data_IF_062197967683
#
_entry.id   IF_062197967683
#
_cell.length_a   1.000
_cell.length_b   1.000
_cell.length_c   1.000
_cell.angle_alpha   90.00
_cell.angle_beta   90.00
_cell.angle_gamma   90.00
#
_symmetry.space_group_name_H-M   'P 1'
#
loop_
_entity.id
_entity.type
_entity.pdbx_description
1 polymer ?
#
# COMPACT_ATOMS: atom_id res chain seq x y z
N UNK A 1 4.25 30.70 -0.58
CA UNK A 1 4.22 29.13 -1.06
C UNK A 1 3.92 29.12 0.25
N UNK A 2 2.46 28.46 0.49
CA UNK A 2 2.01 27.67 1.87
C UNK A 2 1.57 26.50 1.27
N UNK A 3 2.06 25.61 0.69
CA UNK A 3 0.85 24.28 0.57
C UNK A 3 1.69 23.22 1.68
N UNK A 4 1.83 23.49 2.40
CA UNK A 4 1.77 22.32 4.23
C UNK A 4 0.83 23.26 5.11
N UNK A 5 -0.33 22.83 5.33
CA UNK A 5 -1.39 23.09 5.65
C UNK A 5 -1.43 22.25 7.13
N UNK A 6 -1.35 21.26 7.08
CA UNK A 6 -1.30 20.60 8.39
C UNK A 6 -0.17 19.20 8.48
N UNK A 7 0.88 19.49 9.90
CA UNK A 7 2.01 18.04 9.88
C UNK A 7 0.98 17.36 10.98
N UNK A 8 0.96 16.27 10.49
CA UNK A 8 0.34 15.12 11.54
C UNK A 8 1.65 14.28 11.79
N UNK A 9 1.79 14.52 13.41
CA UNK A 9 2.55 13.53 13.98
C UNK A 9 2.26 11.79 13.42
N UNK A 10 3.40 11.15 13.11
CA UNK A 10 2.93 9.23 13.22
C UNK A 10 2.69 8.96 14.88
N UNK A 11 2.05 8.21 15.06
CA UNK A 11 1.90 7.65 16.43
C UNK A 11 2.89 6.69 16.80
N UNK A 12 3.63 6.81 17.57
CA UNK A 12 5.13 5.18 17.44
C UNK A 12 4.07 4.46 17.60
N UNK A 13 2.72 3.91 18.69
CA UNK A 13 2.15 3.01 18.98
C UNK A 13 2.07 2.07 17.96
N UNK A 14 2.20 1.05 17.83
CA UNK A 14 1.31 0.03 16.97
C UNK A 14 2.30 -0.16 15.63
N UNK A 15 3.27 0.16 15.62
CA UNK A 15 4.26 -0.15 14.41
C UNK A 15 5.84 0.24 14.82
N UNK A 16 6.58 -0.84 14.47
CA UNK A 16 8.01 -1.16 14.08
C UNK A 16 9.11 0.26 13.74
N UNK A 17 9.84 0.90 14.33
CA UNK A 17 10.67 1.79 14.26
C UNK A 17 11.60 1.38 13.56
N UNK A 18 11.81 1.44 12.00
CA UNK A 18 12.99 1.05 10.95
C UNK A 18 13.65 2.35 11.33
N UNK A 19 14.88 2.80 11.76
CA UNK A 19 15.24 3.89 11.03
C UNK A 19 16.11 3.91 10.21
N UNK A 20 16.91 4.97 9.18
CA UNK A 20 17.51 5.31 8.34
C UNK A 20 18.80 3.63 7.86
N UNK A 21 19.59 3.63 9.31
CA UNK A 21 20.49 2.53 8.45
C UNK A 21 20.17 1.06 8.59
N UNK A 22 18.85 0.94 9.67
CA UNK A 22 18.44 -0.69 9.37
C UNK A 22 17.61 -0.55 8.43
N UNK A 23 16.72 0.12 7.40
CA UNK A 23 16.42 -0.07 6.31
C UNK A 23 17.43 -0.09 5.12
N UNK A 24 18.42 0.74 5.19
CA UNK A 24 19.50 0.13 4.47
C UNK A 24 20.43 -0.95 4.61
N UNK A 25 20.75 -0.78 5.69
CA UNK A 25 21.34 -2.51 6.01
C UNK A 25 20.41 -3.40 5.50
N UNK A 26 19.45 -3.77 5.47
CA UNK A 26 18.07 -4.67 5.12
C UNK A 26 17.70 -4.57 3.45
N UNK A 27 18.55 -4.04 2.92
CA UNK A 27 18.33 -3.70 1.68
C UNK A 27 16.71 -3.31 1.19
N UNK A 28 15.98 -2.83 1.65
CA UNK A 28 14.44 -2.70 2.18
C UNK A 28 13.91 -1.75 0.94
N UNK A 29 14.27 -1.02 0.54
CA UNK A 29 14.39 0.07 -1.00
C UNK A 29 15.41 0.51 -1.95
N UNK A 30 16.58 0.43 -1.23
CA UNK A 30 18.03 0.45 -1.99
C UNK A 30 18.61 -0.24 -1.86
N UNK A 31 19.62 -1.38 -3.05
CA UNK A 31 20.79 -2.23 -2.75
C UNK A 31 22.10 -1.41 -1.99
N UNK A 32 22.80 -2.26 -1.57
CA UNK A 32 24.34 -1.52 -1.25
C UNK A 32 24.76 -2.04 -2.00
N UNK A 33 25.02 -2.61 -3.32
CA UNK A 33 25.40 -2.71 -5.02
C UNK A 33 25.12 -2.50 -5.87
N UNK A 34 26.34 -2.06 -6.74
CA UNK A 34 25.17 -1.59 -8.10
C UNK A 34 24.43 -2.49 -8.85
N UNK A 35 25.08 -3.77 -8.78
CA UNK A 35 23.82 -5.09 -9.31
C UNK A 35 23.04 -5.53 -8.73
N UNK A 36 22.76 -5.17 -7.32
CA UNK A 36 22.21 -5.98 -6.11
C UNK A 36 20.78 -5.63 -6.38
N UNK A 37 19.56 -6.30 -5.84
CA UNK A 37 18.29 -6.29 -6.02
C UNK A 37 17.94 -6.03 -4.20
N UNK A 38 17.14 -4.59 -4.35
CA UNK A 38 16.49 -4.18 -2.95
C UNK A 38 14.92 -5.65 -2.56
N UNK A 39 14.90 -5.24 -1.39
CA UNK A 39 13.78 -6.22 -1.41
C UNK A 39 12.31 -5.62 -2.00
N UNK A 40 11.95 -4.79 -1.90
CA UNK A 40 11.28 -3.92 -2.71
C UNK A 40 11.02 -4.37 -3.94
N UNK A 41 12.09 -4.65 -5.08
CA UNK A 41 12.53 -4.60 -6.57
C UNK A 41 11.76 -6.46 -6.59
N UNK A 42 12.02 -7.33 -5.38
CA UNK A 42 11.89 -8.92 -5.64
C UNK A 42 10.14 -8.87 -5.24
N UNK A 43 9.13 -8.23 -4.23
CA UNK A 43 8.04 -8.62 -4.01
C UNK A 43 7.53 -7.18 -4.24
N UNK A 44 7.58 -6.24 -5.33
CA UNK A 44 6.14 -5.20 -5.67
C UNK A 44 6.16 -5.99 -6.90
N UNK A 45 4.87 -6.68 -7.14
CA UNK A 45 4.21 -7.03 -8.20
C UNK A 45 2.94 -5.74 -8.58
N UNK A 46 2.72 -5.01 -7.78
CA UNK A 46 1.84 -4.38 -7.80
C UNK A 46 0.96 -3.64 -8.57
N UNK A 47 -0.50 -3.68 -9.22
CA UNK A 47 -0.68 -3.46 -10.67
C UNK A 47 -0.86 -1.90 -10.74
N UNK A 48 -1.23 -1.37 -9.38
CA UNK A 48 -1.46 -0.03 -9.10
C UNK A 48 -0.71 0.96 -8.31
N UNK A 49 -0.34 2.25 -8.87
CA UNK A 49 0.52 2.75 -8.20
C UNK A 49 0.13 3.34 -6.55
N UNK A 50 -1.55 3.22 -6.15
CA UNK A 50 -1.62 3.05 -5.07
C UNK A 50 -0.78 1.63 -3.92
N UNK A 51 -1.01 1.25 -4.55
CA UNK A 51 -0.48 -0.74 -4.46
C UNK A 51 0.80 -0.90 -4.24
N UNK A 52 1.21 0.02 -4.88
CA UNK A 52 2.77 0.14 -4.56
C UNK A 52 3.39 1.11 -3.11
N UNK A 53 2.93 2.39 -3.55
CA UNK A 53 2.87 3.36 -2.38
C UNK A 53 2.20 2.56 -1.03
N UNK A 54 1.16 1.63 -0.94
CA UNK A 54 1.10 0.74 0.23
C UNK A 54 1.63 -0.09 0.68
N UNK A 55 2.16 -0.87 -0.20
CA UNK A 55 3.46 -1.66 -0.06
C UNK A 55 4.72 -0.97 0.51
N UNK A 56 4.92 0.00 -0.14
CA UNK A 56 6.37 0.69 0.55
C UNK A 56 6.24 1.53 1.82
N UNK A 57 4.78 1.71 2.02
CA UNK A 57 4.43 2.35 3.60
C UNK A 57 4.33 0.92 5.03
N UNK A 58 3.69 -0.06 4.25
CA UNK A 58 3.93 -0.98 5.17
C UNK A 58 5.09 -1.63 5.51
N UNK A 59 6.15 -2.09 4.25
CA UNK A 59 7.60 -1.87 4.53
C UNK A 59 8.24 -1.03 5.37
N UNK A 60 8.06 -0.17 5.66
CA UNK A 60 8.87 1.05 6.44
C UNK A 60 7.80 1.35 7.72
N UNK A 61 7.08 0.96 7.49
CA UNK A 61 5.88 0.96 9.05
C UNK A 61 5.34 -0.68 9.32
N UNK A 62 6.52 -1.92 9.49
CA UNK A 62 5.68 -2.54 9.98
C UNK A 62 4.84 -2.86 11.07
N UNK A 63 3.62 -2.82 10.92
CA UNK A 63 2.85 -3.51 12.21
C UNK A 63 3.01 -4.55 13.15
N UNK A 64 3.34 -3.84 14.63
CA UNK A 64 3.14 -4.92 15.84
C UNK A 64 1.88 -5.36 16.26
N UNK A 65 0.42 -5.09 15.82
CA UNK A 65 -0.75 -4.81 16.05
C UNK A 65 -0.44 -6.44 15.11
N UNK A 66 -0.92 -8.13 16.27
CA UNK A 66 -1.04 -8.87 15.68
C UNK A 66 -2.41 -9.23 14.84
N UNK A 67 -3.65 -8.37 15.49
CA UNK A 67 -5.04 -8.70 14.72
C UNK A 67 -5.08 -7.98 13.44
N UNK A 68 -4.15 -7.22 13.23
CA UNK A 68 -4.27 -6.65 11.80
C UNK A 68 -3.39 -7.98 11.05
N UNK A 69 -2.19 -7.93 11.93
CA UNK A 69 -1.36 -8.85 10.40
C UNK A 69 -2.54 -10.03 10.68
N UNK A 70 -3.26 -10.34 11.68
CA UNK A 70 -3.92 -12.28 10.95
C UNK A 70 -4.99 -11.35 10.03
N UNK A 71 -5.55 -10.49 10.42
CA UNK A 71 -6.51 -10.16 9.39
C UNK A 71 -5.99 -9.94 7.37
N UNK A 72 -5.14 -9.38 7.58
CA UNK A 72 -4.26 -9.15 6.50
C UNK A 72 -3.52 -10.44 6.03
N UNK A 73 -2.66 -11.56 6.53
CA UNK A 73 -2.94 -13.13 5.97
C UNK A 73 -4.08 -13.37 5.56
N UNK A 74 -5.47 -13.75 6.44
CA UNK A 74 -6.46 -14.26 5.97
C UNK A 74 -7.07 -13.66 4.81
N UNK A 75 -6.74 -12.15 4.49
CA UNK A 75 -7.31 -11.99 3.17
C UNK A 75 -6.15 -12.17 2.10
N UNK A 76 -4.79 -12.29 2.14
CA UNK A 76 -4.10 -12.78 1.08
C UNK A 76 -4.87 -14.04 0.51
N UNK A 77 -4.92 -15.11 2.06
CA UNK A 77 -5.39 -16.93 2.03
C UNK A 77 -6.29 -16.47 1.16
N UNK A 78 -7.04 -15.89 1.75
CA UNK A 78 -8.64 -15.58 0.47
C UNK A 78 -8.05 -15.85 -0.78
N UNK A 79 -7.70 -14.86 -1.34
CA UNK A 79 -7.33 -14.39 -2.73
C UNK A 79 -6.37 -15.51 -3.74
N UNK A 80 -5.32 -16.22 -2.31
CA UNK A 80 -4.52 -17.27 -2.81
C UNK A 80 -5.86 -18.46 -3.58
N UNK A 81 -6.47 -18.96 -2.74
CA UNK A 81 -8.00 -19.75 -2.79
C UNK A 81 -8.92 -19.49 -3.58
N UNK A 82 -8.95 -17.83 -4.12
CA UNK A 82 -10.30 -17.18 -4.93
C UNK A 82 -9.76 -17.06 -6.10
N UNK A 83 -9.03 -17.58 -6.72
CA UNK A 83 -8.75 -17.60 -8.51
C UNK A 83 -9.84 -16.34 -9.22
N UNK A 84 -11.32 -16.54 -9.09
CA UNK A 84 -12.20 -15.79 -9.91
C UNK A 84 -12.28 -14.63 -9.64
N UNK A 85 -12.10 -14.69 -8.06
CA UNK A 85 -12.64 -13.32 -7.80
C UNK A 85 -10.84 -12.61 -7.52
N UNK A 86 -9.56 -13.19 -7.38
CA UNK A 86 -8.40 -12.67 -7.82
C UNK A 86 -8.18 -12.13 -9.30
N UNK A 87 -8.67 -12.80 -9.94
CA UNK A 87 -8.79 -12.36 -11.29
C UNK A 87 -9.51 -10.72 -11.82
N UNK A 88 -10.88 -11.11 -11.08
CA UNK A 88 -11.67 -10.00 -11.10
C UNK A 88 -11.31 -8.63 -10.34
N UNK A 89 -10.49 -9.03 -9.34
CA UNK A 89 -9.92 -7.52 -8.61
C UNK A 89 -8.83 -7.44 -9.19
N UNK A 90 -8.00 -7.73 -9.57
CA UNK A 90 -6.94 -7.53 -11.00
C UNK A 90 -7.38 -6.77 -12.28
N UNK A 91 -8.41 -7.27 -12.43
CA UNK A 91 -8.78 -6.13 -14.07
C UNK A 91 -9.20 -5.05 -13.48
N UNK A 92 -10.09 -5.30 -12.28
CA UNK A 92 -10.88 -3.79 -11.96
C UNK A 92 -9.66 -2.85 -11.45
N UNK A 93 -8.59 -3.43 -10.61
CA UNK A 93 -7.61 -1.87 -10.05
C UNK A 93 -6.74 -1.94 -11.43
N UNK A 94 -6.43 -3.08 -12.66
CA UNK A 94 -5.67 -2.33 -13.72
C UNK A 94 -6.32 -1.17 -14.30
N UNK A 95 -7.83 -1.29 -14.42
CA UNK A 95 -8.41 0.02 -15.19
C UNK A 95 -8.53 1.01 -14.36
N UNK A 96 -7.92 1.02 -12.78
CA UNK A 96 -8.06 2.45 -11.85
C UNK A 96 -6.84 2.83 -12.31
N UNK A 97 -5.55 2.46 -12.75
CA UNK A 97 -4.00 3.00 -12.68
C UNK A 97 -4.48 4.42 -13.28
N UNK A 98 -5.12 5.57 -13.97
CA UNK A 98 -5.42 6.32 -13.93
C UNK A 98 -6.71 7.61 -13.20
N UNK A 99 -6.57 6.80 -11.97
CA UNK A 99 -7.98 7.25 -11.33
C UNK A 99 -7.81 8.57 -11.15
N UNK A 100 -6.27 9.56 -10.25
CA UNK A 100 -6.27 10.75 -10.35
C UNK A 100 -6.64 11.52 -11.34
N UNK A 101 -6.55 11.38 -12.87
CA UNK A 101 -6.82 11.85 -13.67
C UNK A 101 -8.15 11.51 -13.94
N UNK A 102 -9.18 10.31 -13.72
CA UNK A 102 -10.14 10.47 -13.85
C UNK A 102 -10.91 10.88 -12.60
N UNK A 103 -10.63 11.14 -11.23
CA UNK A 103 -11.17 12.14 -10.11
C UNK A 103 -10.85 13.29 -10.41
N UNK A 104 -9.62 13.92 -11.36
CA UNK A 104 -9.93 15.48 -11.81
C UNK A 104 -11.29 15.82 -12.35
N UNK A 105 -11.02 14.77 -13.70
CA UNK A 105 -11.71 14.97 -14.41
C UNK A 105 -13.34 14.36 -14.19
N UNK A 106 -13.89 13.96 -12.60
CA UNK A 106 -15.23 13.66 -12.17
C UNK A 106 -15.70 14.40 -10.70
N UNK A 107 -15.12 15.71 -10.83
CA UNK A 107 -15.66 16.60 -9.95
C UNK A 107 -17.17 16.96 -10.76
N UNK A 108 -18.47 16.32 -10.51
CA UNK A 108 -18.53 15.70 -8.72
C UNK A 108 -19.74 14.66 -8.76
N UNK A 109 -18.75 13.71 -8.41
CA UNK A 109 -19.37 11.81 -8.00
C UNK A 109 -19.14 12.13 -6.51
N UNK A 110 -19.23 12.64 -5.91
CA UNK A 110 -19.68 11.96 -4.15
C UNK A 110 -19.71 10.34 -3.72
N UNK A 111 -20.62 10.23 -4.45
CA UNK A 111 -21.31 9.17 -4.11
C UNK A 111 -20.31 7.58 -4.21
N UNK A 112 -19.27 7.86 -4.99
CA UNK A 112 -18.20 6.22 -5.54
C UNK A 112 -17.38 5.97 -4.37
N UNK A 113 -16.86 7.10 -3.71
CA UNK A 113 -15.91 6.89 -2.50
C UNK A 113 -16.46 6.66 -1.65
N UNK A 114 -17.00 7.05 -0.87
CA UNK A 114 -17.98 6.23 0.55
C UNK A 114 -18.03 4.82 0.53
N UNK A 115 -18.61 4.73 -1.01
CA UNK A 115 -18.66 3.01 -0.61
C UNK A 115 -17.49 2.40 -0.87
N UNK A 116 -16.41 2.64 -1.06
CA UNK A 116 -14.87 2.18 -1.69
C UNK A 116 -14.01 2.32 0.19
N UNK A 117 -14.57 3.84 0.68
CA UNK A 117 -13.81 3.77 2.27
C UNK A 117 -14.58 2.63 3.07
N UNK A 118 -16.27 2.36 3.12
CA UNK A 118 -17.19 1.55 3.86
C UNK A 118 -16.55 -0.03 3.78
N UNK A 119 -15.92 -0.81 2.54
CA UNK A 119 -15.38 -1.87 1.89
C UNK A 119 -14.14 -2.00 2.89
N UNK A 120 -13.26 -0.69 2.81
CA UNK A 120 -11.72 -0.71 3.26
C UNK A 120 -11.49 -0.63 4.66
N UNK A 121 -13.02 0.05 5.20
CA UNK A 121 -12.71 -0.17 7.17
C UNK A 121 -13.32 -1.17 7.69
N UNK A 122 -13.47 -2.67 6.81
CA UNK A 122 -13.71 -3.92 7.39
C UNK A 122 -12.52 -4.55 8.20
#
# INVERSE_FOLDING_TARGET
>A
MNHITTIKRIPFEGHVWLDRFTIRNLEIFFPNTVEGKCLIDVIDHTISPMGGRLLKRWLALPSTDSDLIFKRHNIVEYFINKEKHRSFLIETLSSLSDWKDWFLKLQPKKLILENFLHLMNL
#
